data_IF_379528112125
#
_entry.id   IF_379528112125
#
_cell.length_a   1.000
_cell.length_b   1.000
_cell.length_c   1.000
_cell.angle_alpha   90.00
_cell.angle_beta   90.00
_cell.angle_gamma   90.00
#
_symmetry.space_group_name_H-M   'P 1'
#
loop_
_entity.id
_entity.type
_entity.pdbx_description
1 polymer ?
#
# COMPACT_ATOMS: atom_id res chain seq x y z
N UNK A 1 -17.77 -45.00 2.67
CA UNK A 1 -16.69 -44.60 1.76
C UNK A 1 -15.16 -44.80 2.93
N UNK A 2 -14.12 -45.74 1.93
CA UNK A 2 -12.82 -45.38 2.38
C UNK A 2 -12.05 -44.32 1.99
N UNK A 3 -10.95 -43.80 2.80
CA UNK A 3 -10.09 -43.13 2.09
C UNK A 3 -9.41 -43.56 0.54
N UNK A 4 -9.17 -42.49 0.19
CA UNK A 4 -8.44 -42.48 -0.86
C UNK A 4 -6.96 -42.32 -1.14
N UNK A 5 -5.90 -43.57 -1.14
CA UNK A 5 -5.14 -43.16 -0.96
C UNK A 5 -3.53 -43.45 -2.14
N UNK A 6 -2.92 -42.91 -3.05
CA UNK A 6 -2.27 -42.99 -4.22
C UNK A 6 -0.45 -42.90 -3.38
N UNK A 7 -0.34 -42.70 -2.02
CA UNK A 7 1.58 -42.10 -1.56
C UNK A 7 2.06 -43.55 -2.28
N UNK A 8 3.00 -42.45 -2.63
CA UNK A 8 4.60 -43.66 -2.92
C UNK A 8 3.97 -44.13 -4.10
N UNK A 9 2.87 -44.11 -5.12
CA UNK A 9 2.44 -44.84 -6.24
C UNK A 9 3.34 -44.34 -7.51
N UNK A 10 3.39 -45.08 -8.44
CA UNK A 10 3.68 -45.19 -9.52
C UNK A 10 2.55 -45.44 -10.52
N UNK A 11 2.63 -44.16 -11.53
CA UNK A 11 1.68 -44.43 -12.56
C UNK A 11 2.69 -44.43 -14.02
N UNK A 12 2.90 -45.91 -14.12
CA UNK A 12 3.58 -46.29 -15.52
C UNK A 12 3.75 -45.55 -16.80
N UNK A 13 1.81 -45.44 -17.00
CA UNK A 13 1.14 -44.70 -18.07
C UNK A 13 0.24 -43.88 -17.72
N UNK A 14 -0.48 -43.14 -18.42
CA UNK A 14 -1.57 -41.90 -18.42
C UNK A 14 -2.67 -43.12 -17.36
N UNK A 15 -2.84 -41.81 -16.80
CA UNK A 15 -3.68 -41.99 -15.27
C UNK A 15 -4.71 -41.20 -15.34
N UNK A 16 -5.72 -41.47 -15.99
CA UNK A 16 -7.35 -40.45 -16.11
C UNK A 16 -8.20 -41.02 -15.09
N UNK A 17 -8.82 -40.10 -14.71
CA UNK A 17 -9.47 -39.75 -13.38
C UNK A 17 -11.03 -38.83 -14.18
N UNK A 18 -10.75 -38.52 -15.54
CA UNK A 18 -12.15 -37.60 -15.77
C UNK A 18 -13.44 -37.77 -15.65
N UNK A 19 -14.41 -36.85 -14.92
CA UNK A 19 -15.72 -37.08 -14.78
C UNK A 19 -15.95 -37.54 -13.51
N UNK A 20 -15.09 -38.26 -12.61
CA UNK A 20 -15.02 -38.58 -11.62
C UNK A 20 -15.68 -37.46 -10.49
N UNK A 21 -16.48 -38.30 -9.04
CA UNK A 21 -16.45 -37.38 -7.67
C UNK A 21 -16.04 -38.06 -7.01
N UNK A 22 -15.39 -37.00 -6.32
CA UNK A 22 -14.43 -38.23 -5.16
C UNK A 22 -15.16 -37.59 -3.45
N UNK A 23 -15.97 -38.17 -3.28
CA UNK A 23 -16.00 -37.69 -1.52
C UNK A 23 -15.31 -38.28 -0.35
N UNK A 24 -14.43 -38.79 -0.38
CA UNK A 24 -13.84 -38.75 0.67
C UNK A 24 -11.78 -37.92 0.14
N UNK A 25 -11.04 -37.56 1.07
CA UNK A 25 -10.00 -36.78 1.14
C UNK A 25 -9.17 -37.97 0.07
N UNK A 26 -8.10 -37.34 -0.86
CA UNK A 26 -7.51 -37.65 -1.88
C UNK A 26 -5.85 -37.38 -1.86
N UNK A 27 -4.63 -38.87 -1.31
CA UNK A 27 -3.47 -38.07 -1.19
C UNK A 27 -2.83 -38.92 -2.61
N UNK A 28 -1.79 -38.14 -3.08
CA UNK A 28 -1.19 -38.01 -4.21
C UNK A 28 0.47 -37.56 -3.77
N UNK A 29 0.30 -37.63 -2.60
CA UNK A 29 1.95 -37.40 -1.97
C UNK A 29 2.98 -38.42 -2.01
N UNK A 30 4.12 -37.86 -2.67
CA UNK A 30 5.44 -38.47 -3.19
C UNK A 30 5.00 -39.50 -4.49
N UNK A 31 3.59 -39.42 -5.41
CA UNK A 31 3.37 -39.76 -6.12
C UNK A 31 4.43 -39.68 -7.57
N UNK A 32 4.32 -40.13 -8.59
CA UNK A 32 5.22 -40.34 -9.67
C UNK A 32 4.14 -40.84 -11.02
N UNK A 33 3.77 -39.36 -11.52
CA UNK A 33 2.93 -39.60 -12.63
C UNK A 33 3.88 -39.82 -14.07
N UNK A 34 4.39 -40.91 -14.66
CA UNK A 34 4.71 -40.74 -16.32
C UNK A 34 4.49 -40.86 -17.17
N UNK A 35 3.00 -40.90 -17.78
CA UNK A 35 2.38 -40.36 -18.38
C UNK A 35 1.92 -39.30 -18.09
N UNK A 36 0.30 -39.14 -18.42
CA UNK A 36 -0.21 -37.61 -18.55
C UNK A 36 -1.36 -38.05 -17.66
N UNK A 37 -1.46 -37.09 -16.23
CA UNK A 37 -2.16 -37.29 -15.26
C UNK A 37 -3.55 -36.06 -15.23
N UNK A 38 -4.94 -37.37 -16.18
CA UNK A 38 -5.84 -36.07 -16.50
C UNK A 38 -6.77 -36.56 -15.44
N UNK A 39 -7.47 -35.01 -14.92
CA UNK A 39 -8.10 -35.17 -13.50
C UNK A 39 -9.58 -33.76 -13.93
N UNK A 40 -9.54 -33.66 -15.49
CA UNK A 40 -10.48 -32.78 -16.20
C UNK A 40 -12.00 -33.33 -15.91
N UNK A 41 -12.62 -31.85 -15.21
CA UNK A 41 -14.03 -32.14 -14.94
C UNK A 41 -14.67 -33.22 -13.53
N UNK A 42 -13.35 -33.32 -12.99
CA UNK A 42 -13.66 -33.96 -11.08
C UNK A 42 -14.19 -32.87 -10.40
N UNK A 43 -14.88 -33.20 -9.68
CA UNK A 43 -15.46 -32.61 -8.32
C UNK A 43 -14.68 -33.68 -6.89
N UNK A 44 -13.83 -32.76 -6.16
CA UNK A 44 -13.23 -33.34 -5.11
C UNK A 44 -13.75 -32.46 -3.77
N UNK A 45 -14.49 -33.69 -3.49
CA UNK A 45 -15.58 -32.89 -2.32
C UNK A 45 -14.56 -32.51 -1.17
N UNK A 46 -13.59 -33.43 -0.90
CA UNK A 46 -12.26 -32.82 0.09
C UNK A 46 -11.66 -32.76 -0.01
N UNK A 47 -9.90 -32.46 0.54
CA UNK A 47 -8.77 -32.37 0.41
C UNK A 47 -8.00 -33.19 -0.90
N UNK A 48 -7.20 -32.13 -1.56
CA UNK A 48 -6.56 -33.12 -2.75
C UNK A 48 -5.07 -32.81 -2.59
N UNK A 49 -4.19 -33.36 -1.91
CA UNK A 49 -2.59 -33.42 -1.68
C UNK A 49 -1.68 -34.24 -3.03
N UNK A 50 -0.76 -32.94 -3.67
CA UNK A 50 -0.11 -33.45 -4.95
C UNK A 50 0.75 -33.39 -3.86
N UNK A 51 1.60 -32.88 -2.66
CA UNK A 51 3.26 -32.77 -2.17
C UNK A 51 4.30 -33.86 -2.76
N UNK A 52 5.19 -33.10 -3.37
CA UNK A 52 6.47 -33.78 -4.33
C UNK A 52 5.78 -34.71 -4.90
N UNK A 53 4.96 -34.78 -5.15
CA UNK A 53 4.55 -35.59 -6.92
C UNK A 53 5.08 -35.27 -8.03
N UNK A 54 5.92 -35.80 -8.41
CA UNK A 54 6.55 -36.14 -9.64
C UNK A 54 5.32 -35.89 -10.89
N UNK A 55 5.16 -34.55 -11.93
CA UNK A 55 4.99 -34.94 -12.92
C UNK A 55 5.95 -34.69 -14.46
N UNK A 56 5.91 -35.94 -15.34
CA UNK A 56 6.83 -36.01 -16.47
C UNK A 56 6.22 -35.53 -17.30
N UNK A 57 4.85 -35.62 -17.85
CA UNK A 57 3.93 -34.89 -18.89
C UNK A 57 3.41 -33.66 -18.73
N UNK A 58 2.21 -34.11 -18.42
CA UNK A 58 0.96 -33.12 -18.14
C UNK A 58 0.10 -33.36 -17.06
N UNK A 59 -0.17 -32.30 -15.95
CA UNK A 59 -1.36 -32.45 -15.16
C UNK A 59 -2.22 -32.00 -15.22
N UNK A 60 -3.46 -32.40 -16.00
CA UNK A 60 -4.68 -31.58 -16.52
C UNK A 60 -5.72 -31.63 -15.38
N UNK A 61 -5.86 -30.40 -14.82
CA UNK A 61 -7.13 -29.87 -13.86
C UNK A 61 -8.00 -29.05 -14.59
N UNK A 62 -8.42 -29.15 -15.77
CA UNK A 62 -9.22 -28.27 -16.55
C UNK A 62 -10.64 -28.59 -16.14
N UNK A 63 -11.42 -27.58 -15.89
CA UNK A 63 -13.07 -27.57 -15.43
C UNK A 63 -13.31 -28.36 -13.64
N UNK A 64 -12.19 -28.87 -13.23
CA UNK A 64 -11.96 -29.29 -12.15
C UNK A 64 -12.46 -28.63 -10.75
N UNK A 65 -12.93 -29.12 -10.14
CA UNK A 65 -14.02 -28.38 -8.92
C UNK A 65 -13.12 -29.14 -7.48
N UNK A 66 -12.68 -28.11 -7.23
CA UNK A 66 -12.22 -28.41 -4.97
C UNK A 66 -12.81 -27.91 -4.21
N UNK A 67 -14.17 -28.58 -3.69
CA UNK A 67 -14.49 -28.32 -2.78
C UNK A 67 -14.24 -28.07 -1.74
N UNK A 68 -12.96 -28.48 -0.93
CA UNK A 68 -12.56 -27.63 0.49
C UNK A 68 -10.70 -26.96 0.21
N UNK A 69 -9.89 -27.94 -0.35
CA UNK A 69 -8.72 -27.53 -0.90
C UNK A 69 -8.12 -28.30 -2.11
N UNK A 70 -6.65 -28.04 -2.19
CA UNK A 70 -6.44 -28.09 -3.34
C UNK A 70 -4.43 -27.76 -2.61
N UNK A 71 -3.61 -28.93 -2.76
CA UNK A 71 -2.28 -28.47 -2.47
C UNK A 71 -1.23 -29.30 -3.39
N UNK A 72 -0.68 -28.00 -4.13
CA UNK A 72 -0.07 -28.57 -5.10
C UNK A 72 1.72 -28.26 -5.08
N UNK A 73 1.95 -27.74 -3.41
CA UNK A 73 2.82 -27.28 -3.07
C UNK A 73 4.15 -28.13 -3.47
N UNK A 74 5.30 -27.74 -3.69
CA UNK A 74 6.63 -29.04 -3.60
C UNK A 74 6.25 -29.61 -4.90
N UNK A 75 5.47 -29.50 -5.82
CA UNK A 75 5.01 -30.39 -7.07
C UNK A 75 6.35 -30.43 -7.95
N UNK A 76 7.30 -31.21 -8.74
CA UNK A 76 8.33 -31.21 -9.46
C UNK A 76 8.13 -31.70 -10.63
N UNK A 77 7.48 -30.42 -11.39
CA UNK A 77 7.75 -30.59 -13.09
C UNK A 77 8.65 -31.05 -13.54
N UNK A 78 9.27 -32.19 -14.28
CA UNK A 78 9.77 -32.98 -14.97
C UNK A 78 10.09 -32.53 -16.78
N UNK A 79 11.32 -32.58 -17.18
CA UNK A 79 11.13 -32.85 -18.38
C UNK A 79 9.82 -31.83 -19.09
N UNK A 80 10.05 -30.48 -19.06
CA UNK A 80 9.53 -29.76 -19.94
C UNK A 80 7.81 -29.56 -19.55
N UNK A 81 7.28 -30.79 -18.42
CA UNK A 81 6.34 -30.63 -18.12
C UNK A 81 5.42 -29.37 -17.64
N UNK A 82 4.20 -29.65 -17.76
CA UNK A 82 3.26 -28.48 -17.43
C UNK A 82 2.11 -28.53 -16.48
N UNK A 83 1.08 -28.36 -15.90
CA UNK A 83 0.07 -27.67 -15.34
C UNK A 83 -1.17 -27.25 -16.21
N UNK A 84 -1.85 -28.24 -16.18
CA UNK A 84 -3.38 -27.20 -17.09
C UNK A 84 -4.36 -27.01 -16.02
N UNK A 85 -4.89 -25.64 -15.91
CA UNK A 85 -6.02 -25.40 -14.82
C UNK A 85 -7.23 -24.58 -15.49
N UNK A 86 -7.52 -24.84 -16.51
CA UNK A 86 -8.19 -24.05 -17.24
C UNK A 86 -9.40 -24.03 -16.29
N UNK A 87 -10.28 -22.77 -16.25
CA UNK A 87 -11.78 -22.88 -15.24
C UNK A 87 -12.15 -24.01 -14.16
N UNK A 88 -10.20 -24.23 -13.70
CA UNK A 88 -10.24 -24.64 -12.03
C UNK A 88 -11.21 -23.67 -11.31
N UNK A 89 -12.12 -24.46 -10.39
CA UNK A 89 -12.77 -24.10 -8.86
C UNK A 89 -12.33 -23.90 -8.14
N UNK A 90 -12.01 -22.82 -7.34
CA UNK A 90 -11.31 -23.17 -6.07
C UNK A 90 -12.19 -22.64 -5.00
N UNK A 91 -12.99 -23.56 -4.11
CA UNK A 91 -13.78 -22.94 -2.78
C UNK A 91 -13.07 -23.40 -1.69
N UNK A 92 -11.94 -22.12 -1.80
CA UNK A 92 -11.47 -22.87 -0.36
C UNK A 92 -11.89 -21.98 0.81
N UNK A 93 -12.34 -23.41 1.96
CA UNK A 93 -13.01 -22.74 3.08
C UNK A 93 -11.57 -22.30 3.81
N UNK A 94 -11.99 -21.01 4.36
CA UNK A 94 -11.14 -20.80 5.13
C UNK A 94 -10.64 -21.07 6.01
N UNK A 95 -9.02 -21.61 6.50
CA UNK A 95 -8.41 -22.07 7.74
C UNK A 95 -9.13 -21.50 8.98
N UNK A 96 -9.70 -21.56 9.94
CA UNK A 96 -9.94 -20.81 10.91
C UNK A 96 -7.95 -20.42 11.60
N UNK A 97 -8.49 -18.96 11.88
CA UNK A 97 -6.74 -18.26 12.24
C UNK A 97 -6.36 -19.00 13.65
N UNK A 98 -7.13 -19.93 14.09
CA UNK A 98 -6.39 -20.30 15.51
C UNK A 98 -5.72 -21.41 15.54
N UNK A 99 -5.58 -22.22 14.29
CA UNK A 99 -5.68 -23.50 14.28
C UNK A 99 -3.52 -23.57 13.59
N UNK A 100 -2.71 -22.61 14.36
CA UNK A 100 -1.02 -22.10 13.27
C UNK A 100 -0.02 -22.56 14.44
N UNK A 101 -0.92 -23.73 15.49
CA UNK A 101 0.46 -24.06 16.60
C UNK A 101 0.55 -25.77 16.74
N UNK A 102 0.08 -26.58 15.93
CA UNK A 102 0.34 -27.71 16.58
C UNK A 102 1.61 -28.32 15.18
N UNK A 103 2.15 -29.13 15.99
CA UNK A 103 3.33 -29.62 15.45
C UNK A 103 3.13 -31.13 14.92
N UNK A 104 2.78 -31.34 13.53
CA UNK A 104 2.05 -32.14 13.26
C UNK A 104 2.86 -32.91 12.79
N UNK A 105 4.24 -33.63 13.06
CA UNK A 105 5.11 -34.11 12.96
C UNK A 105 5.29 -35.65 13.41
N UNK A 106 3.89 -36.45 13.78
CA UNK A 106 3.72 -37.67 14.16
C UNK A 106 2.32 -38.02 13.57
N UNK A 107 1.56 -37.64 13.09
CA UNK A 107 0.64 -37.86 12.05
C UNK A 107 0.51 -38.94 10.69
N UNK A 108 0.01 -39.77 10.95
CA UNK A 108 0.14 -40.45 9.30
C UNK A 108 -1.46 -39.61 8.68
N UNK A 109 -2.22 -39.05 8.97
CA UNK A 109 -3.28 -38.81 8.48
C UNK A 109 -3.36 -36.98 8.44
N UNK A 110 -2.13 -36.59 8.57
CA UNK A 110 -1.57 -35.12 7.86
C UNK A 110 -2.57 -34.61 6.98
N UNK A 111 -2.45 -35.88 5.73
CA UNK A 111 -3.03 -34.99 4.65
C UNK A 111 -4.43 -34.75 4.37
N UNK A 112 -5.12 -35.29 5.20
CA UNK A 112 -6.27 -34.52 5.35
C UNK A 112 -7.05 -33.57 6.57
N UNK A 113 -6.07 -33.09 6.86
CA UNK A 113 -6.21 -31.94 7.23
C UNK A 113 -6.17 -31.03 6.61
N UNK A 114 -6.33 -29.59 6.15
CA UNK A 114 -6.30 -28.65 5.93
C UNK A 114 -4.71 -27.66 5.66
N UNK A 115 -4.19 -28.01 4.41
CA UNK A 115 -2.90 -27.27 4.16
C UNK A 115 -2.18 -25.97 4.49
N UNK A 116 -1.50 -25.96 4.82
CA UNK A 116 -0.64 -24.83 5.95
C UNK A 116 -0.43 -23.64 5.11
N UNK A 117 -0.95 -22.52 5.53
CA UNK A 117 -0.33 -20.82 4.87
C UNK A 117 0.15 -20.91 4.10
N UNK A 118 1.59 -22.04 3.87
CA UNK A 118 3.08 -21.70 3.32
C UNK A 118 2.54 -22.58 2.25
N UNK A 119 1.95 -23.55 2.18
CA UNK A 119 2.06 -24.93 0.99
C UNK A 119 0.87 -23.95 0.02
N UNK A 120 -0.31 -23.53 0.71
CA UNK A 120 -1.44 -22.86 0.20
C UNK A 120 -0.42 -21.37 -0.88
N UNK A 121 0.24 -21.00 -0.34
CA UNK A 121 1.02 -19.62 -1.15
C UNK A 121 1.41 -20.20 -2.21
N UNK A 122 2.63 -21.68 -1.93
CA UNK A 122 2.90 -21.97 -3.22
C UNK A 122 1.93 -22.78 -4.47
N UNK A 123 0.98 -22.85 -3.94
CA UNK A 123 -0.34 -23.39 -4.88
C UNK A 123 -0.28 -22.53 -5.65
N UNK A 124 -1.10 -21.33 -5.32
CA UNK A 124 -1.25 -20.02 -6.12
C UNK A 124 -0.31 -19.74 -6.61
N UNK A 125 1.25 -19.08 -6.22
CA UNK A 125 2.15 -19.51 -7.13
C UNK A 125 2.41 -19.84 -8.28
N UNK A 126 2.38 -21.21 -8.62
CA UNK A 126 2.46 -22.09 -8.89
C UNK A 126 0.99 -22.05 -9.91
N UNK A 127 -0.15 -22.12 -10.09
CA UNK A 127 -1.29 -21.23 -10.54
C UNK A 127 -1.41 -19.91 -11.38
N UNK A 128 -0.54 -19.26 -10.77
CA UNK A 128 -0.32 -17.74 -11.35
C UNK A 128 0.39 -18.07 -12.65
N UNK A 129 1.89 -19.02 -12.10
CA UNK A 129 2.82 -18.97 -13.39
C UNK A 129 2.09 -19.69 -14.33
N UNK A 130 0.97 -20.67 -14.50
CA UNK A 130 0.11 -21.18 -15.42
C UNK A 130 -0.52 -20.47 -15.88
N UNK A 131 -1.25 -18.96 -15.40
CA UNK A 131 -2.12 -18.12 -15.94
C UNK A 131 -1.35 -17.30 -16.66
N UNK A 132 -0.35 -17.05 -16.28
CA UNK A 132 0.35 -16.61 -17.54
C UNK A 132 1.14 -16.68 -18.33
N UNK A 133 1.39 -18.02 -18.30
CA UNK A 133 2.07 -18.99 -19.81
C UNK A 133 0.82 -19.07 -20.58
N UNK A 134 -0.48 -18.77 -20.18
CA UNK A 134 -1.70 -19.05 -20.91
C UNK A 134 -2.19 -17.80 -21.48
N UNK A 135 -1.23 -16.74 -21.21
CA UNK A 135 -1.71 -14.94 -21.63
C UNK A 135 -3.39 -14.65 -20.72
N UNK A 136 -3.39 -15.29 -19.73
CA UNK A 136 -4.60 -15.01 -18.57
C UNK A 136 -4.66 -14.26 -17.45
N UNK A 137 -4.09 -12.94 -17.91
CA UNK A 137 -4.11 -11.78 -17.02
C UNK A 137 -4.83 -11.04 -16.12
N UNK A 138 -5.88 -11.88 -16.58
CA UNK A 138 -7.07 -11.90 -15.26
C UNK A 138 -7.35 -12.75 -14.45
N UNK A 139 -7.21 -14.17 -14.49
CA UNK A 139 -6.57 -14.94 -13.32
C UNK A 139 -4.84 -14.95 -12.80
N UNK A 140 -4.59 -14.81 -13.49
CA UNK A 140 -2.93 -14.49 -12.77
C UNK A 140 -3.20 -13.77 -11.79
N UNK A 141 -3.50 -12.28 -12.16
CA UNK A 141 -3.92 -11.42 -11.18
C UNK A 141 -4.74 -11.70 -9.61
N UNK A 142 -6.04 -12.24 -10.27
CA UNK A 142 -6.23 -13.13 -9.18
C UNK A 142 -5.82 -14.44 -8.07
N UNK A 143 -5.03 -15.13 -8.55
CA UNK A 143 -4.04 -16.15 -8.04
C UNK A 143 -2.96 -15.25 -7.26
N UNK A 144 -2.18 -14.31 -8.02
CA UNK A 144 -1.61 -13.21 -7.50
C UNK A 144 -1.95 -12.56 -6.08
N UNK A 145 -3.12 -11.90 -5.90
CA UNK A 145 -3.71 -11.47 -4.81
C UNK A 145 -4.04 -12.46 -3.86
N UNK A 146 -4.57 -13.53 -3.91
CA UNK A 146 -4.61 -15.05 -3.28
C UNK A 146 -2.98 -15.46 -2.70
N UNK A 147 -2.05 -15.48 -3.17
CA UNK A 147 -0.57 -15.56 -2.95
C UNK A 147 -0.79 -14.65 -1.70
N UNK A 148 -0.54 -13.13 -1.85
CA UNK A 148 -0.25 -11.99 -0.57
C UNK A 148 -1.13 -12.12 0.26
N UNK A 149 -2.39 -12.71 0.14
CA UNK A 149 -2.79 -12.59 1.04
C UNK A 149 -2.45 -13.79 2.14
N UNK A 150 -2.19 -14.91 1.71
CA UNK A 150 -1.84 -16.42 2.28
C UNK A 150 -0.42 -15.68 2.78
N UNK A 151 0.61 -15.34 2.44
CA UNK A 151 1.93 -14.79 2.54
C UNK A 151 1.55 -13.69 4.09
N UNK A 152 0.54 -12.83 3.59
CA UNK A 152 0.09 -11.81 4.99
C UNK A 152 -0.19 -12.67 6.10
N UNK A 153 -0.74 -13.40 6.35
CA UNK A 153 -1.50 -14.37 7.17
C UNK A 153 -0.42 -15.05 7.89
N UNK A 154 0.81 -15.60 7.61
CA UNK A 154 1.58 -16.66 7.54
C UNK A 154 2.79 -15.41 8.43
N UNK A 155 2.82 -14.21 8.18
CA UNK A 155 4.13 -13.32 8.25
C UNK A 155 3.61 -12.96 10.08
N UNK A 156 4.50 -13.13 10.96
CA UNK A 156 4.32 -12.82 12.68
C UNK A 156 4.69 -11.76 12.47
N UNK A 157 3.86 -10.55 13.17
CA UNK A 157 4.07 -9.44 13.15
C UNK A 157 5.66 -8.67 13.84
N UNK A 158 5.64 -9.20 15.15
CA UNK A 158 7.18 -8.55 15.40
C UNK A 158 8.69 -8.83 14.71
N UNK A 159 8.34 -10.32 14.18
CA UNK A 159 9.56 -10.65 13.32
C UNK A 159 9.50 -9.94 11.87
N UNK A 160 8.79 -9.58 11.02
CA UNK A 160 8.39 -9.49 10.01
C UNK A 160 7.77 -7.82 9.66
N UNK A 161 7.81 -7.11 10.71
CA UNK A 161 6.94 -5.84 10.67
C UNK A 161 6.90 -5.07 9.17
N UNK A 162 7.93 -4.87 8.75
CA UNK A 162 8.44 -4.16 7.73
C UNK A 162 7.65 -4.65 6.02
N UNK A 163 7.76 -5.94 6.12
CA UNK A 163 6.99 -6.50 5.12
C UNK A 163 5.44 -6.89 5.59
N UNK A 164 5.40 -7.27 6.81
CA UNK A 164 3.93 -7.55 7.35
C UNK A 164 3.08 -6.11 7.34
N UNK A 165 3.86 -5.01 7.49
CA UNK A 165 3.17 -3.43 7.18
C UNK A 165 2.56 -3.22 5.66
N UNK A 166 4.21 -3.07 5.38
CA UNK A 166 3.63 -3.04 3.75
C UNK A 166 2.48 -3.76 2.67
N UNK A 167 2.18 -4.68 3.46
CA UNK A 167 1.22 -6.25 3.09
C UNK A 167 0.13 -5.83 3.15
N UNK A 168 -0.13 -4.87 4.78
CA UNK A 168 -1.43 -4.47 5.43
C UNK A 168 -1.78 -3.30 4.55
N UNK A 169 -0.55 -2.36 4.43
CA UNK A 169 -1.21 -1.11 3.15
C UNK A 169 -1.67 -1.54 2.26
N UNK A 170 -1.02 -2.36 1.42
CA UNK A 170 -1.31 -2.88 0.39
C UNK A 170 -2.84 -3.58 -0.18
N UNK A 171 -3.14 -4.71 0.85
CA UNK A 171 -4.53 -5.06 1.45
C UNK A 171 -5.30 -4.07 1.26
N UNK A 172 -5.09 -3.13 2.18
CA UNK A 172 -6.36 -1.98 2.63
C UNK A 172 -6.55 -0.78 1.62
N UNK A 173 -5.46 -0.36 1.23
CA UNK A 173 -5.54 0.78 0.18
C UNK A 173 -5.62 0.26 -1.05
N UNK A 174 -5.19 -0.24 -1.71
CA UNK A 174 -5.36 -1.07 -3.54
C UNK A 174 -6.04 -2.36 -3.19
N UNK A 175 -6.16 -2.96 -2.37
CA UNK A 175 -6.93 -4.78 -2.25
C UNK A 175 -5.49 -5.86 -2.82
N UNK A 176 -4.40 -5.47 -2.76
CA UNK A 176 -3.36 -6.14 -3.27
C UNK A 176 -3.03 -5.48 -5.26
N UNK A 177 -3.52 -4.24 -5.20
CA UNK A 177 -3.45 -3.81 -6.56
C UNK A 177 -4.60 -3.96 -7.46
N UNK A 178 -5.53 -4.34 -6.98
CA UNK A 178 -6.52 -4.70 -8.22
C UNK A 178 -7.66 -3.53 -8.09
N UNK A 179 -7.48 -2.87 -7.07
CA UNK A 179 -8.53 -1.34 -7.13
C UNK A 179 -8.01 -0.63 -7.06
N UNK A 180 -7.74 0.02 -8.38
CA UNK A 180 -7.59 1.51 -8.93
C UNK A 180 -8.66 2.95 -7.97
N UNK A 181 -9.69 2.64 -8.09
CA UNK A 181 -10.74 3.40 -7.31
C UNK A 181 -10.42 3.88 -6.00
N UNK A 182 -10.28 2.51 -4.99
CA UNK A 182 -10.10 2.33 -3.73
C UNK A 182 -9.07 3.42 -3.42
N UNK A 183 -7.67 3.41 -4.14
CA UNK A 183 -6.30 3.84 -4.03
C UNK A 183 -6.49 5.58 -3.83
N UNK A 184 -7.56 5.40 -5.46
CA UNK A 184 -7.97 6.87 -5.58
C UNK A 184 -8.42 7.72 -4.07
N UNK A 185 -9.51 7.22 -3.67
CA UNK A 185 -10.20 7.46 -2.56
C UNK A 185 -9.51 7.61 -1.25
N UNK A 186 -8.66 6.59 -1.08
CA UNK A 186 -7.90 6.64 0.04
C UNK A 186 -7.04 7.73 -0.08
N UNK A 187 -6.21 7.96 -1.34
CA UNK A 187 -5.39 9.54 -2.00
C UNK A 187 -5.83 10.57 -1.45
N UNK A 188 -7.31 10.30 -2.25
CA UNK A 188 -8.22 12.11 -1.54
C UNK A 188 -8.49 12.35 -0.15
N UNK A 189 -8.60 11.22 0.24
CA UNK A 189 -9.12 11.18 1.97
C UNK A 189 -7.76 11.38 2.62
N UNK A 190 -6.63 11.23 2.07
CA UNK A 190 -5.23 11.79 3.30
C UNK A 190 -4.88 12.75 2.89
N UNK A 191 -5.26 13.49 1.87
CA UNK A 191 -4.52 14.56 1.24
C UNK A 191 -5.84 15.45 1.84
N UNK A 192 -7.26 15.11 1.89
CA UNK A 192 -8.12 16.30 2.21
C UNK A 192 -8.08 16.34 3.93
N UNK A 193 -7.42 15.14 4.34
CA UNK A 193 -7.34 15.39 5.70
C UNK A 193 -6.35 16.08 6.34
N UNK A 194 -5.25 16.27 5.27
CA UNK A 194 -4.25 17.26 5.44
C UNK A 194 -4.50 18.66 5.71
N UNK A 195 -5.14 18.77 4.32
CA UNK A 195 -5.39 20.22 3.70
C UNK A 195 -6.25 20.78 4.87
N UNK A 196 -7.41 19.84 5.52
CA UNK A 196 -7.71 20.34 6.72
C UNK A 196 -7.25 20.89 8.08
N UNK A 197 -6.44 20.12 8.45
CA UNK A 197 -5.18 20.23 9.44
C UNK A 197 -4.54 20.99 9.22
N UNK A 198 -4.28 21.57 7.89
CA UNK A 198 -3.60 22.86 7.19
C UNK A 198 -3.99 24.49 7.65
N UNK A 199 -5.64 24.24 7.00
CA UNK A 199 -6.77 25.33 7.14
C UNK A 199 -6.95 25.44 8.87
N UNK A 200 -7.12 24.47 9.44
CA UNK A 200 -7.47 24.83 11.29
C UNK A 200 -6.10 25.58 11.52
N UNK A 201 -4.83 25.13 11.05
CA UNK A 201 -3.68 25.75 11.59
C UNK A 201 -3.80 27.28 11.54
N UNK A 202 -4.15 27.32 10.04
CA UNK A 202 -4.17 28.80 9.68
C UNK A 202 -5.48 29.82 10.22
N UNK A 203 -6.31 29.19 10.57
CA UNK A 203 -7.41 29.77 10.93
C UNK A 203 -7.26 30.10 12.82
N UNK A 204 -6.35 29.31 13.36
CA UNK A 204 -5.86 29.52 14.34
C UNK A 204 -4.51 30.42 14.63
N UNK A 205 -3.94 30.72 13.79
CA UNK A 205 -3.11 31.79 13.26
C UNK A 205 -3.99 33.41 13.38
N UNK A 206 -4.77 33.19 12.38
CA UNK A 206 -5.75 34.25 12.34
C UNK A 206 -6.63 34.86 13.58
N UNK A 207 -6.62 33.65 14.32
CA UNK A 207 -7.48 34.31 15.37
C UNK A 207 -6.74 35.29 16.34
N UNK A 208 -5.39 34.54 16.92
CA UNK A 208 -3.95 34.83 17.28
C UNK A 208 -4.03 36.39 17.06
N UNK A 209 -3.85 36.80 15.56
CA UNK A 209 -3.89 37.87 14.72
C UNK A 209 -4.80 38.97 14.99
N UNK A 210 -6.07 38.41 15.19
CA UNK A 210 -7.29 39.09 15.66
C UNK A 210 -7.46 39.57 16.85
N UNK A 211 -7.24 38.77 18.04
CA UNK A 211 -6.80 38.99 19.24
C UNK A 211 -6.18 39.77 19.84
N UNK A 212 -4.56 39.75 19.11
CA UNK A 212 -3.39 40.69 19.02
C UNK A 212 -4.12 42.44 18.65
N UNK A 213 -4.83 42.60 17.64
CA UNK A 213 -4.83 43.79 17.48
C UNK A 213 -6.14 44.20 18.65
N UNK A 214 -7.15 43.87 18.81
CA UNK A 214 -8.05 43.73 19.70
C UNK A 214 -7.24 43.93 21.57
N UNK A 215 -6.41 43.56 21.61
CA UNK A 215 -5.23 43.50 22.81
C UNK A 215 -4.72 44.93 22.33
N UNK A 216 -4.28 45.35 21.21
CA UNK A 216 -3.28 46.77 21.02
C UNK A 216 -4.32 47.87 21.08
N UNK A 217 -5.84 47.59 20.23
CA UNK A 217 -6.71 48.76 20.45
C UNK A 217 -7.60 49.25 21.99
N UNK A 218 -7.44 47.74 22.78
CA UNK A 218 -7.78 48.16 24.28
C UNK A 218 -6.38 49.22 25.09
N UNK A 219 -5.48 48.72 24.58
CA UNK A 219 -4.13 49.10 25.48
C UNK A 219 -4.21 50.78 25.04
N UNK A 220 -4.84 50.95 23.54
CA UNK A 220 -4.71 52.28 23.39
C UNK A 220 -5.77 53.33 23.83
N UNK A 221 -7.20 52.52 24.28
CA UNK A 221 -8.09 53.08 24.94
C UNK A 221 -7.75 53.39 26.15
N UNK A 222 -7.10 52.18 26.79
CA UNK A 222 -6.55 52.57 28.59
C UNK A 222 -5.54 53.79 28.03
N UNK A 223 -4.84 54.06 27.57
CA UNK A 223 -3.66 54.83 27.54
C UNK A 223 -4.43 56.47 27.34
N UNK A 224 -5.20 56.61 26.45
CA UNK A 224 -6.28 57.63 26.53
C UNK A 224 -7.17 58.03 27.56
N UNK A 225 -7.89 57.02 28.35
CA UNK A 225 -8.27 57.16 29.50
C UNK A 225 -7.71 57.73 31.09
N UNK A 226 -6.22 57.08 30.48
CA UNK A 226 -5.49 57.37 31.74
C UNK A 226 -4.86 58.92 31.73
N UNK A 227 -4.65 59.17 30.38
CA UNK A 227 -4.03 60.77 29.94
C UNK A 227 -5.27 61.55 30.43
N UNK A 228 -6.37 61.54 30.59
CA UNK A 228 -7.87 62.33 30.97
C UNK A 228 -7.93 62.41 32.66
N UNK A 229 -6.84 61.68 33.17
CA UNK A 229 -7.40 61.70 34.73
C UNK A 229 -6.54 61.95 35.34
N UNK A 230 -4.79 61.99 35.06
CA UNK A 230 -3.96 61.87 36.34
C UNK A 230 -2.53 62.99 35.78
N UNK A 231 -2.65 63.70 37.12
CA UNK A 231 -1.41 64.99 37.53
C UNK A 231 -0.29 64.00 36.63
N UNK A 232 0.30 65.40 36.38
CA UNK A 232 1.24 65.71 35.69
C UNK A 232 2.25 64.33 34.98
N UNK A 233 2.80 63.31 36.09
CA UNK A 233 4.05 62.07 37.07
C UNK A 233 3.89 61.45 36.31
N UNK A 234 2.73 61.12 36.58
CA UNK A 234 1.63 59.52 36.76
C UNK A 234 1.58 59.38 35.27
N UNK A 235 0.98 59.99 34.69
CA UNK A 235 0.32 59.85 32.80
C UNK A 235 1.82 60.01 32.23
N UNK A 236 3.28 60.51 33.00
CA UNK A 236 4.14 60.33 31.90
C UNK A 236 4.86 59.03 31.81
N UNK A 237 4.81 58.51 33.14
CA UNK A 237 5.58 56.91 33.33
C UNK A 237 4.71 56.09 33.10
N UNK A 238 3.25 55.56 33.00
CA UNK A 238 2.68 55.24 32.39
C UNK A 238 2.74 55.39 30.58
N UNK A 239 2.18 56.71 30.02
CA UNK A 239 2.78 56.61 28.56
C UNK A 239 4.07 56.02 28.04
N UNK A 240 4.98 56.15 28.81
CA UNK A 240 6.64 55.45 28.44
C UNK A 240 6.48 54.12 28.53
N UNK A 241 5.71 53.62 29.70
CA UNK A 241 5.37 52.37 29.92
C UNK A 241 4.48 51.30 28.10
N UNK A 242 3.48 52.55 28.08
CA UNK A 242 2.46 52.18 26.72
C UNK A 242 3.34 51.68 25.64
N UNK A 243 4.21 53.63 25.73
CA UNK A 243 4.92 52.92 24.13
C UNK A 243 6.22 52.14 24.03
N UNK A 244 6.54 51.78 25.18
CA UNK A 244 7.68 50.71 25.30
C UNK A 244 7.49 49.43 24.65
N UNK A 245 5.89 49.48 25.52
CA UNK A 245 5.09 47.98 25.09
C UNK A 245 4.50 47.76 23.45
N UNK A 246 3.90 49.24 23.02
CA UNK A 246 3.64 49.55 21.76
C UNK A 246 4.83 49.69 20.65
N UNK A 247 6.19 49.83 20.89
CA UNK A 247 7.62 49.39 20.08
C UNK A 247 7.98 47.57 20.67
N UNK A 248 7.39 47.18 21.51
CA UNK A 248 7.70 45.65 21.75
C UNK A 248 6.45 45.15 20.72
N UNK A 249 5.03 45.70 20.63
CA UNK A 249 4.17 45.13 19.73
C UNK A 249 4.59 44.80 18.57
N UNK A 250 5.32 46.03 17.63
CA UNK A 250 5.32 46.69 16.73
C UNK A 250 6.63 45.99 15.79
N UNK A 251 7.45 45.80 17.30
CA UNK A 251 8.47 44.32 17.41
C UNK A 251 8.12 42.96 16.37
N UNK A 252 7.59 42.61 17.01
CA UNK A 252 6.39 41.27 17.48
C UNK A 252 5.59 41.03 16.06
N UNK A 253 5.17 42.09 15.76
CA UNK A 253 4.44 42.22 14.34
C UNK A 253 5.32 42.56 13.11
N UNK A 254 6.33 43.04 13.29
CA UNK A 254 7.04 42.93 12.59
C UNK A 254 8.19 41.68 12.57
N UNK A 255 8.33 41.12 13.25
CA UNK A 255 8.94 39.83 12.93
C UNK A 255 7.69 38.80 12.95
N UNK A 256 6.28 38.65 12.84
CA UNK A 256 5.31 38.10 12.43
C UNK A 256 5.74 38.88 10.70
N UNK A 257 5.36 39.67 10.44
CA UNK A 257 5.64 40.34 9.06
C UNK A 257 6.67 39.78 7.86
N UNK A 258 7.72 39.87 8.96
CA UNK A 258 9.47 39.58 8.08
C UNK A 258 9.40 37.97 7.58
N UNK A 259 8.69 37.11 9.10
CA UNK A 259 8.86 35.89 9.07
C UNK A 259 7.59 35.54 7.51
N UNK A 260 6.33 36.43 7.49
CA UNK A 260 5.54 36.52 6.53
C UNK A 260 6.51 36.62 5.39
N UNK A 261 6.92 37.79 5.23
CA UNK A 261 7.14 38.64 3.95
C UNK A 261 8.89 37.37 3.19
N UNK A 262 9.92 37.44 4.20
CA UNK A 262 10.89 35.96 4.09
C UNK A 262 10.25 35.02 3.34
N UNK A 263 9.07 34.65 3.91
CA UNK A 263 8.47 33.61 2.95
C UNK A 263 7.93 34.19 1.35
N UNK A 264 7.88 35.45 0.73
CA UNK A 264 7.35 35.67 -0.44
C UNK A 264 8.25 36.68 -0.93
N UNK A 265 9.44 36.84 -0.37
CA UNK A 265 10.43 37.50 -1.31
C UNK A 265 11.77 36.02 -1.72
N UNK A 266 11.85 35.99 -3.03
CA UNK A 266 13.26 35.24 -3.20
C UNK A 266 14.48 35.07 -2.46
N UNK A 267 15.04 34.23 -1.81
CA UNK A 267 16.14 34.62 -1.30
C UNK A 267 17.08 34.75 -2.37
N UNK A 268 17.79 36.07 -2.01
CA UNK A 268 19.30 36.41 -2.45
C UNK A 268 20.48 35.49 -0.89
N UNK A 269 21.71 35.00 -1.45
CA UNK A 269 22.13 34.03 -0.66
C UNK A 269 22.98 34.63 0.01
N UNK A 270 22.81 34.39 1.83
CA UNK A 270 23.55 34.74 3.21
C UNK A 270 23.81 33.56 3.83
N UNK A 271 23.55 32.20 3.82
CA UNK A 271 23.52 31.25 4.89
C UNK A 271 23.76 30.00 4.35
N UNK A 272 25.09 29.79 4.27
CA UNK A 272 25.59 28.36 3.46
C UNK A 272 25.15 26.83 3.95
N UNK A 273 24.69 26.63 5.16
CA UNK A 273 23.71 25.68 5.55
C UNK A 273 22.37 25.64 5.26
N UNK A 274 21.83 26.49 5.26
CA UNK A 274 19.97 26.42 4.97
C UNK A 274 19.75 26.69 2.91
N UNK A 275 20.83 27.30 2.67
CA UNK A 275 21.20 26.56 1.24
C UNK A 275 21.62 25.62 0.76
N UNK A 276 22.77 24.96 1.60
CA UNK A 276 22.67 23.43 1.31
C UNK A 276 21.60 22.46 1.65
N UNK A 277 20.95 22.99 2.19
CA UNK A 277 19.49 21.89 2.75
C UNK A 277 18.63 22.47 1.58
N UNK A 278 17.89 23.84 1.30
CA UNK A 278 17.31 24.51 0.40
C UNK A 278 17.82 23.67 -1.41
N UNK A 279 19.23 23.58 -1.55
CA UNK A 279 19.56 23.02 -2.49
C UNK A 279 19.20 21.39 -2.58
N UNK A 280 19.51 20.52 -1.74
CA UNK A 280 19.25 19.39 -1.53
C UNK A 280 17.63 19.32 -1.59
N UNK A 281 16.94 20.05 -0.65
CA UNK A 281 15.49 19.84 -0.98
C UNK A 281 14.88 20.16 -2.89
N UNK A 282 15.34 21.16 -3.08
CA UNK A 282 15.13 21.68 -4.49
C UNK A 282 15.41 20.72 -5.66
N UNK A 283 16.86 20.16 -5.16
CA UNK A 283 17.05 19.01 -6.25
C UNK A 283 16.57 17.72 -6.14
N UNK A 284 16.16 17.29 -4.66
CA UNK A 284 15.51 16.40 -4.70
C UNK A 284 13.69 16.30 -5.02
N UNK A 285 13.07 17.61 -5.14
CA UNK A 285 11.47 18.04 -5.49
C UNK A 285 11.77 17.83 -6.98
N UNK A 286 12.69 18.27 -7.99
CA UNK A 286 13.38 18.27 -9.41
C UNK A 286 13.80 17.34 -9.59
N UNK A 287 14.47 16.44 -8.81
CA UNK A 287 14.82 14.54 -9.38
C UNK A 287 13.36 14.10 -8.67
N UNK A 288 12.64 14.26 -8.24
CA UNK A 288 11.27 13.51 -8.38
C UNK A 288 10.18 14.47 -9.82
N UNK A 289 10.20 15.86 -10.10
CA UNK A 289 9.60 16.35 -11.19
C UNK A 289 9.91 15.69 -12.44
N UNK A 290 11.07 15.69 -12.42
CA UNK A 290 11.91 15.20 -13.81
C UNK A 290 11.67 13.26 -13.65
N UNK A 291 11.87 13.04 -12.76
CA UNK A 291 11.41 11.18 -12.73
C UNK A 291 9.95 11.29 -12.96
N UNK A 292 9.06 12.08 -12.19
CA UNK A 292 7.68 11.96 -12.91
C UNK A 292 7.68 12.65 -14.60
N UNK A 293 7.71 13.37 -15.02
CA UNK A 293 7.80 14.04 -16.66
C UNK A 293 8.51 12.84 -17.17
N UNK A 294 9.48 12.46 -17.00
CA UNK A 294 10.27 11.14 -17.84
C UNK A 294 9.31 9.77 -17.15
N UNK A 295 8.23 9.73 -16.41
CA UNK A 295 7.37 8.38 -16.38
C UNK A 295 6.12 8.87 -17.08
N UNK A 296 6.02 10.16 -16.77
CA UNK A 296 4.85 10.21 -18.20
C UNK A 296 4.74 10.38 -19.73
N UNK A 297 6.20 10.90 -20.06
CA UNK A 297 7.03 10.34 -21.09
C UNK A 297 6.79 9.02 -21.58
N UNK A 298 7.46 7.83 -20.77
CA UNK A 298 7.31 6.30 -20.44
C UNK A 298 6.14 5.91 -20.66
N UNK A 299 4.85 6.66 -20.30
CA UNK A 299 3.63 6.15 -20.16
C UNK A 299 2.61 6.29 -21.22
N UNK A 300 2.69 7.53 -22.09
CA UNK A 300 1.76 8.56 -22.70
C UNK A 300 2.87 8.81 -24.11
N UNK A 301 2.15 8.01 -25.12
CA UNK A 301 2.09 8.55 -26.74
C UNK A 301 1.10 9.51 -26.89
N UNK A 302 0.57 10.15 -25.82
CA UNK A 302 -0.81 10.80 -26.18
C UNK A 302 -0.78 12.29 -25.53
N UNK A 303 -0.50 13.12 -26.27
CA UNK A 303 -0.03 14.34 -25.34
C UNK A 303 -1.40 15.17 -24.25
N UNK A 304 -2.39 14.65 -24.62
CA UNK A 304 -3.72 14.88 -23.76
C UNK A 304 -3.87 14.43 -22.73
N UNK A 305 -2.91 13.61 -22.58
CA UNK A 305 -2.74 12.92 -20.77
C UNK A 305 -1.55 13.60 -19.58
N UNK A 306 -0.82 14.36 -20.72
CA UNK A 306 0.54 14.81 -20.30
C UNK A 306 0.25 16.31 -19.10
N UNK A 307 -0.93 17.05 -20.27
CA UNK A 307 -1.28 18.37 -19.97
C UNK A 307 -2.12 17.81 -17.93
N UNK A 308 -3.11 16.80 -18.07
CA UNK A 308 -3.36 16.44 -17.09
C UNK A 308 -3.20 16.35 -15.76
N UNK A 309 -2.08 15.16 -16.11
CA UNK A 309 -0.89 14.58 -15.23
C UNK A 309 -0.02 15.85 -14.77
N UNK A 310 0.20 16.78 -15.29
CA UNK A 310 1.32 18.01 -15.24
C UNK A 310 0.72 19.06 -14.25
N UNK A 311 -0.99 19.35 -14.67
CA UNK A 311 -1.61 20.18 -13.56
C UNK A 311 -2.05 19.57 -12.46
N UNK A 312 -2.33 17.86 -12.39
CA UNK A 312 -2.75 17.23 -11.13
C UNK A 312 -0.92 17.46 -10.24
N UNK A 313 0.45 17.02 -10.88
CA UNK A 313 1.69 17.19 -10.03
C UNK A 313 1.72 18.73 -9.80
N UNK A 314 1.65 19.53 -10.45
CA UNK A 314 1.40 21.23 -9.79
C UNK A 314 0.88 21.24 -8.78
N UNK A 315 -0.36 20.48 -8.58
CA UNK A 315 -1.89 20.16 -7.49
C UNK A 315 -1.17 20.10 -6.24
N UNK A 316 0.08 19.08 -6.11
CA UNK A 316 0.88 18.47 -4.79
C UNK A 316 1.69 19.46 -4.54
N UNK A 317 2.03 20.53 -4.40
CA UNK A 317 3.32 21.33 -4.03
C UNK A 317 2.72 22.52 -4.08
N UNK A 318 1.46 22.94 -2.97
CA UNK A 318 1.27 23.97 -2.79
C UNK A 318 1.79 24.76 -1.61
N UNK A 319 3.12 23.82 -0.94
CA UNK A 319 3.52 24.36 0.45
C UNK A 319 5.06 24.39 0.12
N UNK A 320 5.96 24.86 -0.28
CA UNK A 320 7.40 24.95 0.41
C UNK A 320 8.20 25.31 1.43
N UNK A 321 7.46 26.01 2.13
CA UNK A 321 8.41 26.70 3.69
C UNK A 321 7.62 26.49 4.76
N UNK A 322 8.35 25.30 5.79
CA UNK A 322 8.14 25.32 6.75
C UNK A 322 9.15 24.34 7.76
N UNK A 323 10.06 25.15 8.60
CA UNK A 323 11.39 24.95 9.07
C UNK A 323 10.74 23.87 10.05
N UNK A 324 9.93 23.76 10.84
CA UNK A 324 9.58 23.40 12.01
C UNK A 324 8.93 22.04 11.69
N UNK A 325 8.42 21.91 10.56
CA UNK A 325 7.90 20.66 10.07
C UNK A 325 8.35 19.48 9.29
N UNK A 326 9.53 19.77 8.63
CA UNK A 326 10.38 19.22 8.43
C UNK A 326 9.95 17.43 8.14
N UNK A 327 10.13 16.98 9.69
CA UNK A 327 9.56 15.53 9.62
C UNK A 327 8.28 15.46 9.22
N UNK A 328 7.32 16.25 9.31
CA UNK A 328 5.95 16.03 8.69
C UNK A 328 6.01 15.81 7.22
N UNK A 329 6.58 17.23 7.00
CA UNK A 329 6.74 17.23 5.43
C UNK A 329 7.49 16.12 5.06
N UNK A 330 8.50 15.57 4.81
CA UNK A 330 9.14 14.39 4.94
C UNK A 330 8.29 13.26 4.93
N UNK A 331 7.62 12.94 6.06
CA UNK A 331 6.83 11.83 6.41
C UNK A 331 5.46 11.82 5.21
N UNK A 332 5.18 13.18 5.10
CA UNK A 332 4.06 13.31 3.94
C UNK A 332 4.39 13.08 2.60
N UNK A 333 5.76 13.81 2.29
CA UNK A 333 6.28 13.28 1.11
C UNK A 333 6.18 11.62 0.65
N UNK A 334 6.74 11.20 2.12
CA UNK A 334 7.09 9.53 2.07
C UNK A 334 5.53 8.82 1.59
N UNK A 335 4.49 9.50 2.79
CA UNK A 335 2.92 8.62 2.22
C UNK A 335 2.81 8.97 0.49
N UNK A 336 2.64 10.16 0.42
CA UNK A 336 2.23 10.94 -0.87
C UNK A 336 2.90 9.94 -2.10
N UNK A 337 3.94 9.94 -1.77
CA UNK A 337 5.12 8.66 -2.89
C UNK A 337 4.53 7.52 -2.89
N UNK A 338 4.30 7.07 -1.36
CA UNK A 338 3.96 5.88 -1.71
C UNK A 338 2.56 5.19 -2.46
N UNK A 339 1.89 6.32 -2.03
CA UNK A 339 0.42 6.11 -2.47
C UNK A 339 0.21 6.34 -3.97
N UNK A 340 1.19 7.27 -4.64
CA UNK A 340 1.18 7.79 -6.55
C UNK A 340 2.21 6.19 -6.49
N UNK A 341 3.02 5.57 -5.85
CA UNK A 341 3.76 4.21 -6.12
C UNK A 341 2.42 3.11 -6.57
N UNK A 342 1.68 3.24 -5.80
CA UNK A 342 0.29 2.35 -5.69
C UNK A 342 -0.68 2.50 -6.62
N UNK A 343 -0.86 3.72 -6.93
CA UNK A 343 -1.39 4.07 -7.74
C UNK A 343 -1.15 3.51 -9.41
N UNK A 344 0.59 4.24 -9.51
CA UNK A 344 0.86 3.67 -10.98
C UNK A 344 0.79 2.33 -10.77
N UNK A 345 1.21 1.67 -9.86
CA UNK A 345 1.30 -0.20 -9.93
C UNK A 345 -0.16 -0.87 -10.15
N UNK A 346 -1.01 -0.25 -9.61
CA UNK A 346 -2.95 -0.23 -9.77
C UNK A 346 -2.76 -0.68 -11.08
N UNK A 347 -2.60 0.66 -11.55
CA UNK A 347 -2.73 0.65 -13.15
C UNK A 347 -2.02 -0.26 -13.91
N UNK A 348 -0.86 -0.26 -14.04
CA UNK A 348 -0.33 -1.10 -14.75
C UNK A 348 -0.85 -2.53 -14.16
N UNK A 349 -1.14 -2.76 -13.53
CA UNK A 349 -2.24 -3.92 -13.10
C UNK A 349 -3.68 -3.94 -14.11
N UNK A 350 -4.19 -2.92 -13.79
CA UNK A 350 -5.50 -2.59 -14.78
C UNK A 350 -5.06 -2.77 -16.40
N UNK A 351 -4.04 -1.96 -16.86
CA UNK A 351 -4.13 -1.96 -18.27
C UNK A 351 -3.31 -3.13 -18.84
N UNK A 352 -3.03 -4.18 -17.96
CA UNK A 352 -3.16 -5.56 -18.64
C UNK A 352 -4.37 -6.20 -17.97
N UNK A 353 -5.36 -5.79 -17.83
CA UNK A 353 -6.32 -6.43 -18.16
C UNK A 353 -7.42 -6.26 -19.17
N UNK A 354 -7.35 -4.88 -19.57
CA UNK A 354 -7.87 -4.73 -20.94
C UNK A 354 -7.17 -4.54 -22.31
#
# INVERSE_FOLDING_TARGET
MGDICFKNAIFETDAIFSNSKFYSPINFDHTSFKGLAILDSCEFKENVVFLYTNIYETLSLRSTTFRRSLNLAYINLRNASKIESHDIKLAWKSIPSASIGYDLSKNENMWKELPKHKDIQETYRLLKLEAISKKDNILAIQFNQKEYEKHYLKLWWFKNIGNKFILFFDKNISNFGTSVLRVLLWFLAINLTLYLKYYYVFLYLLCIIVFCEILGLFIQICGYILRMKLDSFVSKFILNFIIEYRYLYFFYAILAVLVYKDMTIKPEPQYGFFESIYHLTISAINNVVSFFKHLSNFFVDNDKWQDQLNGFIQSFLPFTDIKDSISELLLQGCVNISLLYQVIKSFRKYSKKL
#
